data_IF_434377391945
#
_entry.id   IF_434377391945
#
_cell.length_a   1.000
_cell.length_b   1.000
_cell.length_c   1.000
_cell.angle_alpha   90.00
_cell.angle_beta   90.00
_cell.angle_gamma   90.00
#
_symmetry.space_group_name_H-M   'P 1'
#
loop_
_entity.id
_entity.type
_entity.pdbx_description
1 polymer ?
#
# COMPACT_ATOMS: atom_id res chain seq x y z
N UNK A 1 -16.11 19.29 -13.58
CA UNK A 1 -16.77 18.33 -13.64
C UNK A 1 -18.26 18.38 -12.68
N UNK A 2 -19.12 18.56 -12.69
CA UNK A 2 -20.17 19.11 -11.45
C UNK A 2 -20.30 18.30 -10.44
N UNK A 3 -20.03 18.96 -9.32
CA UNK A 3 -19.79 17.90 -8.34
C UNK A 3 -21.38 17.22 -7.27
N UNK A 4 -22.95 18.28 -7.71
CA UNK A 4 -23.55 17.02 -7.77
C UNK A 4 -23.66 16.19 -8.81
N UNK A 5 -23.46 15.85 -9.82
CA UNK A 5 -23.27 14.96 -10.94
C UNK A 5 -22.74 13.35 -10.48
N UNK A 6 -21.29 14.08 -9.90
CA UNK A 6 -20.58 13.07 -9.42
C UNK A 6 -21.35 12.39 -8.59
N UNK A 7 -22.05 13.25 -7.19
CA UNK A 7 -22.69 12.79 -5.84
C UNK A 7 -24.00 11.51 -6.88
N UNK A 8 -24.27 12.05 -7.71
CA UNK A 8 -25.76 11.34 -7.96
C UNK A 8 -24.73 10.18 -8.68
N UNK A 9 -23.94 10.19 -9.40
CA UNK A 9 -23.47 8.92 -10.40
C UNK A 9 -22.81 7.56 -9.33
N UNK A 10 -22.63 8.61 -8.18
CA UNK A 10 -21.78 7.38 -7.10
C UNK A 10 -22.60 6.59 -6.31
N UNK A 11 -23.78 7.36 -6.53
CA UNK A 11 -25.27 6.63 -5.34
C UNK A 11 -25.89 5.11 -6.68
N UNK A 12 -25.96 5.97 -7.72
CA UNK A 12 -25.75 4.80 -9.22
C UNK A 12 -25.29 4.00 -9.28
N UNK A 13 -23.95 4.09 -9.63
CA UNK A 13 -22.75 2.93 -9.96
C UNK A 13 -22.06 2.42 -8.51
N UNK A 14 -22.95 1.00 -8.10
CA UNK A 14 -22.94 0.56 -7.02
C UNK A 14 -22.27 -0.72 -7.51
N UNK A 15 -22.18 -1.05 -8.44
CA UNK A 15 -21.73 -2.54 -8.69
C UNK A 15 -21.19 -2.28 -10.50
N UNK A 16 -19.57 -3.46 -10.43
CA UNK A 16 -19.60 -3.28 -12.08
C UNK A 16 -19.87 -3.21 -13.69
N UNK A 17 -21.36 -4.09 -13.11
CA UNK A 17 -22.09 -4.38 -14.79
C UNK A 17 -22.85 -2.95 -14.55
N UNK A 18 -23.52 -2.01 -13.59
CA UNK A 18 -23.54 -0.34 -13.79
C UNK A 18 -22.89 0.26 -14.03
N UNK A 19 -21.62 0.37 -13.69
CA UNK A 19 -20.64 1.24 -14.47
C UNK A 19 -20.44 0.79 -15.93
N UNK A 20 -20.14 -0.88 -16.58
CA UNK A 20 -20.05 -1.17 -17.60
C UNK A 20 -21.16 -0.59 -18.41
N UNK A 21 -22.71 -0.85 -18.31
CA UNK A 21 -23.81 -0.50 -18.84
C UNK A 21 -23.78 1.06 -19.10
N UNK A 22 -23.57 1.80 -17.67
CA UNK A 22 -23.71 3.49 -18.08
C UNK A 22 -22.23 3.66 -18.97
N UNK A 23 -20.92 3.56 -18.92
CA UNK A 23 -20.37 3.76 -19.69
C UNK A 23 -20.62 3.47 -21.32
N UNK A 24 -20.69 2.04 -21.63
CA UNK A 24 -21.27 1.61 -22.82
C UNK A 24 -22.55 2.66 -23.30
N UNK A 25 -23.50 2.52 -22.38
CA UNK A 25 -24.70 3.68 -23.06
C UNK A 25 -24.30 5.05 -23.58
N UNK A 26 -23.16 5.60 -22.81
CA UNK A 26 -22.86 6.95 -23.30
C UNK A 26 -21.98 6.57 -24.51
N UNK A 27 -20.99 5.98 -24.05
CA UNK A 27 -19.90 5.90 -25.68
C UNK A 27 -20.87 5.82 -27.08
N UNK A 28 -21.63 5.66 -27.18
CA UNK A 28 -22.33 5.75 -28.10
C UNK A 28 -23.37 6.43 -28.63
N UNK A 29 -23.22 7.72 -27.67
CA UNK A 29 -24.22 8.76 -27.74
C UNK A 29 -23.49 9.43 -28.83
N UNK A 30 -24.46 10.44 -29.56
CA UNK A 30 -24.06 11.97 -30.42
C UNK A 30 -23.64 12.93 -29.88
N UNK A 31 -23.66 13.51 -28.95
CA UNK A 31 -23.90 14.91 -28.67
C UNK A 31 -22.15 14.90 -27.98
N UNK A 32 -22.01 16.52 -28.06
CA UNK A 32 -20.90 17.01 -28.11
C UNK A 32 -20.00 16.76 -26.76
N UNK A 33 -20.69 16.61 -25.66
CA UNK A 33 -20.80 16.65 -24.38
C UNK A 33 -20.08 14.93 -23.98
N UNK A 34 -20.27 14.01 -24.87
CA UNK A 34 -20.12 12.79 -24.40
C UNK A 34 -18.77 12.18 -24.05
N UNK A 35 -17.60 12.78 -24.26
CA UNK A 35 -16.28 12.13 -23.74
C UNK A 35 -16.45 12.65 -22.02
N UNK A 36 -16.36 13.98 -22.11
CA UNK A 36 -16.62 14.57 -20.59
C UNK A 36 -17.61 13.50 -19.94
N UNK A 37 -19.07 13.62 -20.07
CA UNK A 37 -19.48 12.61 -19.62
C UNK A 37 -18.93 11.60 -19.13
N UNK A 38 -18.57 10.13 -20.06
CA UNK A 38 -17.64 9.22 -19.96
C UNK A 38 -16.91 9.49 -19.05
N UNK A 39 -15.56 10.29 -18.93
CA UNK A 39 -14.51 10.61 -17.96
C UNK A 39 -15.80 10.82 -16.44
N UNK A 40 -16.52 11.31 -16.41
CA UNK A 40 -17.25 11.58 -15.21
C UNK A 40 -17.74 10.31 -14.48
N UNK A 41 -18.35 9.49 -15.77
CA UNK A 41 -18.86 8.07 -15.13
C UNK A 41 -17.64 7.23 -14.80
N UNK A 42 -16.43 7.00 -15.57
CA UNK A 42 -15.50 6.30 -15.48
C UNK A 42 -15.04 6.70 -14.04
N UNK A 43 -14.70 7.79 -13.70
CA UNK A 43 -14.08 8.26 -12.43
C UNK A 43 -15.22 8.07 -11.13
N UNK A 44 -16.22 8.55 -11.27
CA UNK A 44 -17.74 8.27 -10.21
C UNK A 44 -17.55 6.98 -10.05
N UNK A 45 -17.50 6.05 -11.28
CA UNK A 45 -17.19 4.39 -10.61
C UNK A 45 -16.41 3.65 -9.78
N UNK A 46 -15.28 4.50 -10.30
CA UNK A 46 -13.86 3.83 -9.56
C UNK A 46 -13.76 4.12 -8.09
N UNK A 47 -14.59 5.68 -8.10
CA UNK A 47 -14.71 5.96 -6.66
C UNK A 47 -15.85 5.45 -5.93
N UNK A 48 -17.01 4.81 -6.33
CA UNK A 48 -17.97 4.25 -5.92
C UNK A 48 -17.99 2.74 -5.46
N UNK A 49 -16.52 2.05 -6.30
CA UNK A 49 -16.21 1.00 -6.17
C UNK A 49 -14.99 0.44 -5.07
N UNK A 50 -14.70 2.22 -4.62
CA UNK A 50 -13.20 1.96 -3.86
C UNK A 50 -12.16 1.12 -4.49
N UNK A 51 -12.10 2.11 -5.87
CA UNK A 51 -10.77 1.35 -7.12
C UNK A 51 -9.93 2.30 -6.86
N UNK A 52 -8.45 2.05 -7.15
CA UNK A 52 -7.33 2.62 -6.32
C UNK A 52 -6.70 3.49 -7.95
N UNK A 53 -6.60 2.54 -8.85
CA UNK A 53 -6.71 3.11 -10.18
C UNK A 53 -7.44 2.70 -11.28
N UNK A 54 -7.60 3.59 -11.95
CA UNK A 54 -8.31 3.98 -13.35
C UNK A 54 -6.71 3.54 -14.48
N UNK A 55 -6.78 2.30 -15.28
CA UNK A 55 -5.60 2.08 -16.25
C UNK A 55 -6.54 2.11 -17.39
N UNK A 56 -6.38 2.59 -18.50
CA UNK A 56 -6.80 3.28 -19.70
C UNK A 56 -5.76 2.59 -20.94
N UNK A 57 -5.72 1.42 -21.68
CA UNK A 57 -4.65 1.24 -21.89
C UNK A 57 -4.81 0.72 -23.66
N UNK A 58 -4.24 1.29 -24.61
CA UNK A 58 -4.48 0.89 -26.04
C UNK A 58 -3.39 -0.20 -26.45
N UNK A 59 -4.40 -0.91 -27.66
CA UNK A 59 -3.55 -2.59 -27.58
C UNK A 59 -4.08 -1.56 -29.53
N UNK A 60 -3.26 -2.85 -30.25
CA UNK A 60 -3.33 -3.07 -31.94
C UNK A 60 -5.17 -2.26 -32.05
N UNK A 61 -6.21 -2.99 -31.69
CA UNK A 61 -7.11 -3.21 -32.45
C UNK A 61 -8.06 -2.62 -31.26
N UNK A 62 -8.08 -2.71 -29.84
CA UNK A 62 -9.00 -1.84 -29.29
C UNK A 62 -8.25 -1.36 -28.27
N UNK A 63 -9.11 -0.72 -27.27
CA UNK A 63 -8.59 0.43 -26.12
C UNK A 63 -9.12 -0.57 -25.04
N UNK A 64 -8.62 -0.84 -23.85
CA UNK A 64 -9.30 -1.70 -22.63
C UNK A 64 -9.25 -0.62 -21.64
N UNK A 65 -10.40 -0.52 -20.85
CA UNK A 65 -10.17 0.19 -19.41
C UNK A 65 -11.04 -0.75 -18.36
N UNK A 66 -9.35 -0.78 -17.15
CA UNK A 66 -9.40 -1.51 -15.83
C UNK A 66 -9.62 -0.75 -15.03
N UNK A 67 -10.13 -1.08 -13.75
CA UNK A 67 -10.30 -0.71 -12.94
C UNK A 67 -9.15 -1.63 -11.43
N UNK A 68 -8.19 -1.00 -11.13
CA UNK A 68 -7.29 -1.86 -9.61
C UNK A 68 -8.89 -1.92 -8.89
N UNK A 69 -9.35 -3.00 -8.10
CA UNK A 69 -9.95 -3.20 -6.99
C UNK A 69 -9.44 -4.25 -6.18
N UNK A 70 -9.16 -3.78 -4.79
CA UNK A 70 -8.37 -4.54 -4.05
C UNK A 70 -6.71 -4.98 -4.07
N UNK A 71 -6.34 -4.12 -4.99
CA UNK A 71 -5.18 -4.17 -5.59
C UNK A 71 -5.00 -5.31 -6.96
N UNK A 72 -6.48 -6.03 -7.31
CA UNK A 72 -6.31 -6.77 -9.05
C UNK A 72 -7.08 -6.25 -9.67
N UNK A 73 -6.51 -5.97 -11.02
CA UNK A 73 -7.32 -5.35 -11.77
C UNK A 73 -8.24 -6.07 -12.72
N UNK A 74 -9.38 -5.64 -12.84
CA UNK A 74 -10.35 -6.19 -13.07
C UNK A 74 -10.97 -5.36 -14.38
N UNK A 75 -11.30 -5.70 -15.57
CA UNK A 75 -11.98 -5.66 -17.53
C UNK A 75 -12.97 -4.87 -16.51
N UNK A 76 -13.14 -3.60 -17.48
CA UNK A 76 -14.58 -2.78 -17.28
C UNK A 76 -14.93 -2.93 -18.65
N UNK A 77 -14.58 -2.26 -19.95
CA UNK A 77 -15.13 -2.42 -21.25
C UNK A 77 -13.84 -2.72 -21.94
N UNK A 78 -13.88 -2.48 -23.19
CA UNK A 78 -12.85 -2.45 -24.26
C UNK A 78 -13.62 -1.46 -25.68
N UNK A 79 -12.76 -0.56 -26.22
CA UNK A 79 -13.67 0.61 -27.46
C UNK A 79 -12.46 0.82 -28.57
N UNK A 80 -12.99 1.60 -29.14
CA UNK A 80 -12.35 2.01 -30.38
C UNK A 80 -10.82 2.84 -30.05
N UNK A 81 -10.03 3.38 -30.90
CA UNK A 81 -8.84 3.75 -30.99
C UNK A 81 -9.35 5.59 -31.26
N UNK A 82 -9.95 5.66 -32.26
CA UNK A 82 -10.58 7.14 -32.54
C UNK A 82 -11.18 7.44 -31.31
N UNK A 83 -12.18 7.02 -30.45
CA UNK A 83 -12.80 7.31 -29.36
C UNK A 83 -11.94 7.66 -28.25
N UNK A 84 -10.79 6.63 -28.16
CA UNK A 84 -9.57 6.55 -26.91
C UNK A 84 -9.04 8.08 -27.44
N UNK A 85 -8.84 8.42 -28.56
CA UNK A 85 -7.89 10.06 -28.90
C UNK A 85 -8.62 11.50 -28.28
N UNK A 86 -9.93 11.17 -28.05
CA UNK A 86 -10.84 11.89 -27.52
C UNK A 86 -10.80 12.16 -25.88
N UNK A 87 -10.79 10.81 -25.64
CA UNK A 87 -10.76 10.83 -23.77
C UNK A 87 -9.57 11.00 -23.66
N UNK A 88 -8.50 10.75 -24.21
CA UNK A 88 -6.74 11.45 -24.29
C UNK A 88 -6.77 12.61 -24.46
N UNK A 89 -6.64 13.61 -24.99
CA UNK A 89 -7.04 14.61 -24.83
C UNK A 89 -7.89 15.39 -23.77
N UNK A 90 -8.99 15.09 -23.52
CA UNK A 90 -10.13 15.73 -22.60
C UNK A 90 -9.20 15.32 -21.19
N UNK A 91 -8.28 13.91 -20.79
CA UNK A 91 -8.30 13.65 -19.56
C UNK A 91 -6.48 14.31 -19.69
N UNK A 92 -5.87 14.64 -20.23
CA UNK A 92 -4.56 15.48 -20.57
C UNK A 92 -5.21 16.95 -20.17
N UNK A 93 -6.24 17.61 -20.75
CA UNK A 93 -6.53 18.75 -20.65
C UNK A 93 -7.23 19.38 -19.37
N UNK A 94 -7.88 18.58 -18.81
CA UNK A 94 -8.00 18.60 -17.41
C UNK A 94 -7.26 18.43 -15.80
N UNK A 95 -6.13 17.34 -16.36
CA UNK A 95 -4.94 17.32 -15.85
C UNK A 95 -3.84 18.30 -16.19
N UNK A 96 -4.01 18.77 -16.74
CA UNK A 96 -3.13 20.04 -17.13
C UNK A 96 -1.44 19.69 -17.81
N UNK A 97 -1.26 18.82 -18.96
CA UNK A 97 -0.95 18.18 -19.93
C UNK A 97 -1.00 18.80 -21.00
N UNK A 98 -0.18 18.63 -21.69
CA UNK A 98 0.52 19.52 -22.98
C UNK A 98 -0.66 18.42 -23.57
N UNK A 99 -1.49 18.67 -25.41
CA UNK A 99 -1.88 17.97 -25.89
C UNK A 99 -0.39 18.00 -27.25
N UNK A 100 -0.07 18.57 -27.69
CA UNK A 100 1.01 18.41 -28.70
C UNK A 100 2.35 17.86 -28.16
N UNK A 101 2.89 17.20 -26.68
CA UNK A 101 3.38 16.10 -26.61
C UNK A 101 3.00 14.69 -26.58
N UNK A 102 3.47 13.90 -27.22
CA UNK A 102 3.20 12.10 -27.13
C UNK A 102 4.09 11.38 -27.25
N UNK A 103 5.41 11.62 -27.33
CA UNK A 103 6.33 10.96 -27.16
C UNK A 103 7.05 11.21 -25.91
N UNK A 104 6.55 11.53 -25.01
CA UNK A 104 7.32 11.66 -23.51
C UNK A 104 6.06 11.62 -22.53
N UNK A 105 6.70 11.05 -21.14
CA UNK A 105 6.23 11.02 -20.08
C UNK A 105 5.28 12.35 -19.60
N UNK A 106 4.00 12.14 -19.27
CA UNK A 106 3.55 13.28 -18.57
C UNK A 106 2.73 12.81 -17.83
N UNK A 107 2.75 13.68 -16.39
CA UNK A 107 2.02 13.94 -15.46
C UNK A 107 1.39 14.91 -14.62
N UNK A 108 0.47 14.72 -14.00
CA UNK A 108 -0.80 16.06 -14.14
C UNK A 108 -1.74 15.95 -12.75
N UNK A 109 -2.46 16.64 -12.39
CA UNK A 109 -3.56 16.32 -11.62
C UNK A 109 -4.94 17.24 -11.28
N UNK A 110 -5.90 16.30 -11.42
CA UNK A 110 -7.09 17.38 -10.89
C UNK A 110 -8.08 16.86 -9.82
N UNK A 111 -8.67 17.37 -9.26
CA UNK A 111 -9.80 16.87 -8.39
C UNK A 111 -11.31 17.03 -8.75
N UNK A 112 -11.92 15.69 -7.80
CA UNK A 112 -13.05 15.84 -8.04
C UNK A 112 -14.22 16.20 -6.90
N UNK A 113 -14.75 16.34 -6.66
CA UNK A 113 -15.16 17.33 -5.24
C UNK A 113 -16.77 16.40 -5.06
N UNK A 114 -16.63 15.74 -4.04
CA UNK A 114 -17.59 14.63 -3.90
C UNK A 114 -18.17 15.55 -2.62
N UNK A 115 -19.72 16.38 -2.33
CA UNK A 115 -20.37 16.94 -1.19
C UNK A 115 -19.03 17.67 -0.49
N UNK A 116 -18.68 17.60 0.64
CA UNK A 116 -17.51 18.78 1.19
C UNK A 116 -16.04 18.20 1.12
N UNK A 117 -15.83 17.01 0.31
CA UNK A 117 -14.88 16.14 0.45
C UNK A 117 -14.44 16.43 -1.14
N UNK A 118 -12.67 16.83 -1.21
CA UNK A 118 -12.13 17.06 -2.82
C UNK A 118 -11.29 15.45 -2.31
N UNK A 119 -11.58 14.87 -3.56
CA UNK A 119 -10.35 13.68 -4.31
C UNK A 119 -10.09 13.93 -5.24
N UNK A 120 -8.56 14.30 -5.01
CA UNK A 120 -7.29 14.50 -6.17
C UNK A 120 -7.20 12.99 -6.47
N UNK A 121 -7.28 13.53 -7.83
CA UNK A 121 -6.86 12.17 -9.05
C UNK A 121 -5.16 12.98 -9.86
N UNK A 122 -4.44 11.84 -9.39
CA UNK A 122 -3.24 12.07 -10.29
C UNK A 122 -3.14 11.19 -11.28
N UNK A 123 -2.84 11.73 -12.69
CA UNK A 123 -3.38 11.08 -13.70
C UNK A 123 -1.40 11.22 -14.09
N UNK A 124 -0.89 9.71 -15.41
CA UNK A 124 -0.38 9.42 -15.64
C UNK A 124 -0.02 9.23 -16.84
N UNK A 125 0.70 9.64 -17.95
CA UNK A 125 0.68 9.39 -19.28
C UNK A 125 1.81 9.26 -19.59
N UNK A 126 1.66 8.13 -20.27
CA UNK A 126 3.28 7.15 -20.62
C UNK A 126 3.43 7.08 -22.68
N UNK A 127 3.82 7.28 -23.01
CA UNK A 127 3.89 6.55 -24.19
C UNK A 127 4.11 5.28 -24.73
N UNK A 128 2.95 4.78 -25.38
CA UNK A 128 2.68 3.49 -26.14
C UNK A 128 2.78 3.02 -27.08
N UNK A 129 3.73 1.42 -27.67
CA UNK A 129 3.20 1.34 -29.34
C UNK A 129 2.21 1.54 -30.13
N UNK A 130 0.53 1.40 -29.56
CA UNK A 130 0.00 1.78 -30.23
C UNK A 130 -0.68 3.33 -30.17
N UNK A 131 -0.96 3.58 -28.86
CA UNK A 131 -1.38 5.39 -28.65
C UNK A 131 -0.43 5.08 -26.83
N UNK A 132 -0.71 6.70 -26.71
CA UNK A 132 -0.37 6.65 -24.91
C UNK A 132 -1.26 5.69 -23.78
N UNK A 133 -0.17 5.36 -22.95
CA UNK A 133 -1.30 4.54 -21.54
C UNK A 133 -1.27 5.74 -20.72
N UNK A 134 -2.76 5.47 -20.14
CA UNK A 134 -3.21 6.47 -19.11
C UNK A 134 -3.13 5.52 -17.90
N UNK A 135 -2.39 6.06 -16.64
CA UNK A 135 -2.92 5.68 -15.32
C UNK A 135 -3.48 6.89 -14.60
N UNK A 136 -5.10 6.92 -14.30
CA UNK A 136 -5.42 7.89 -12.79
C UNK A 136 -5.56 7.04 -11.72
N UNK A 137 -4.82 7.80 -10.60
CA UNK A 137 -4.74 7.25 -9.14
C UNK A 137 -5.87 7.91 -8.84
N UNK A 138 -6.25 7.15 -7.91
CA UNK A 138 -7.46 7.93 -7.29
C UNK A 138 -6.90 7.89 -5.39
N UNK A 139 -6.68 9.58 -5.08
CA UNK A 139 -6.16 9.21 -3.64
C UNK A 139 -8.05 9.42 -2.82
N UNK A 140 -8.35 8.69 -2.47
CA UNK A 140 -9.52 8.63 -1.48
C UNK A 140 -9.11 8.58 -0.29
N UNK A 141 -9.88 10.04 0.70
CA UNK A 141 -9.02 10.32 2.19
C UNK A 141 -9.13 9.16 2.91
N UNK A 142 -10.77 8.18 2.68
CA UNK A 142 -11.13 7.34 3.67
C UNK A 142 -10.11 6.30 4.06
N UNK A 143 -8.96 6.15 3.61
CA UNK A 143 -7.71 5.69 3.82
C UNK A 143 -6.69 6.23 5.18
N UNK A 144 -6.84 7.80 5.07
CA UNK A 144 -6.46 8.44 6.44
C UNK A 144 -6.73 7.64 7.50
N UNK A 145 -8.30 6.92 7.48
CA UNK A 145 -8.94 6.41 8.63
C UNK A 145 -8.50 5.78 9.73
N UNK A 146 -7.68 4.96 8.83
CA UNK A 146 -7.64 3.74 9.22
C UNK A 146 -6.50 3.70 10.21
N UNK A 147 -6.72 3.01 11.58
CA UNK A 147 -6.10 3.18 12.67
C UNK A 147 -5.05 2.13 13.26
N UNK A 148 -4.52 1.85 13.94
CA UNK A 148 -3.27 0.76 13.84
C UNK A 148 -3.76 -0.43 14.81
N UNK A 149 -5.23 -0.46 15.48
CA UNK A 149 -5.48 -1.67 15.83
C UNK A 149 -6.39 -2.11 14.29
N UNK A 150 -6.91 -1.35 13.20
CA UNK A 150 -7.30 -1.80 11.99
C UNK A 150 -6.41 -2.21 11.01
N UNK A 151 -4.98 -2.16 10.99
CA UNK A 151 -4.00 -3.06 10.28
C UNK A 151 -4.21 -4.25 10.08
N UNK A 152 -4.53 -4.93 11.24
CA UNK A 152 -4.10 -6.68 11.10
C UNK A 152 -3.20 -7.33 11.75
N UNK A 153 -2.79 -6.47 12.87
CA UNK A 153 -1.52 -6.71 13.59
C UNK A 153 -1.96 -7.78 14.37
N UNK A 154 -1.60 -8.85 14.81
CA UNK A 154 -1.09 -9.67 16.06
C UNK A 154 -1.22 -9.12 17.06
N UNK A 155 -1.52 -9.72 18.03
CA UNK A 155 -1.70 -8.73 19.17
C UNK A 155 -0.32 -8.86 20.35
N UNK A 156 0.10 -10.05 19.87
CA UNK A 156 1.75 -9.88 20.41
C UNK A 156 2.84 -8.85 19.49
N UNK A 157 2.57 -8.72 18.42
CA UNK A 157 3.05 -7.42 17.36
C UNK A 157 2.68 -6.53 17.89
N UNK A 158 1.65 -5.99 18.33
CA UNK A 158 0.57 -4.79 18.11
C UNK A 158 1.20 -4.13 19.74
N UNK A 159 1.18 -5.07 20.90
CA UNK A 159 1.44 -4.97 22.02
C UNK A 159 2.83 -4.27 22.02
N UNK A 160 4.25 -4.76 21.11
CA UNK A 160 5.56 -4.67 21.08
C UNK A 160 5.39 -3.25 20.36
N UNK A 161 4.63 -3.22 19.06
CA UNK A 161 4.88 -1.99 18.14
C UNK A 161 4.95 -0.74 19.19
N UNK A 162 3.49 -1.09 20.07
CA UNK A 162 2.90 0.22 21.02
C UNK A 162 4.21 0.48 21.99
N UNK A 163 5.37 -0.27 22.53
CA UNK A 163 6.33 -0.19 23.39
C UNK A 163 7.17 0.49 22.53
N UNK A 164 7.46 0.05 21.12
CA UNK A 164 8.38 0.85 20.42
C UNK A 164 8.34 2.01 19.75
N UNK A 165 6.69 2.43 19.63
CA UNK A 165 6.23 3.36 18.68
C UNK A 165 6.69 4.89 20.14
N UNK A 166 6.44 4.55 21.84
CA UNK A 166 6.40 5.35 22.23
C UNK A 166 7.61 5.32 23.11
N UNK A 167 8.76 5.27 22.25
CA UNK A 167 10.45 5.22 22.53
C UNK A 167 10.64 6.75 22.40
N UNK A 168 11.51 7.33 23.18
CA UNK A 168 12.02 8.83 23.31
C UNK A 168 12.56 8.69 22.05
N UNK A 169 13.46 8.12 21.05
CA UNK A 169 14.21 7.75 20.35
C UNK A 169 14.16 6.61 19.19
N UNK A 170 14.75 6.57 18.35
CA UNK A 170 15.20 4.92 17.62
C UNK A 170 14.50 5.38 16.14
N UNK A 171 14.79 4.16 15.56
CA UNK A 171 13.93 3.86 14.08
C UNK A 171 13.23 2.65 13.82
N UNK A 172 11.75 3.16 13.70
CA UNK A 172 10.86 1.87 12.48
C UNK A 172 11.14 2.10 11.57
N UNK A 173 11.51 0.90 10.92
CA UNK A 173 11.43 0.69 9.71
C UNK A 173 10.26 -0.04 9.10
N UNK A 174 9.89 -0.07 8.32
CA UNK A 174 8.35 -0.73 7.39
C UNK A 174 8.83 -0.60 6.19
N UNK A 175 9.15 -1.99 5.43
CA UNK A 175 9.61 -2.32 4.24
C UNK A 175 8.64 -3.10 3.37
N UNK A 176 8.54 -3.54 2.31
CA UNK A 176 7.69 -4.23 1.57
C UNK A 176 7.78 -4.06 0.09
N UNK A 177 6.95 -4.50 -0.89
CA UNK A 177 7.10 -3.80 -2.61
C UNK A 177 6.03 -2.72 -2.67
N UNK A 178 6.34 -1.89 -3.68
CA UNK A 178 5.03 -0.81 -3.63
C UNK A 178 3.49 -1.65 -3.86
N UNK A 179 2.64 -0.74 -3.02
CA UNK A 179 1.44 -1.34 -2.74
C UNK A 179 0.89 -2.10 -1.48
N UNK A 180 2.10 -2.11 -0.69
CA UNK A 180 2.18 -3.37 0.23
C UNK A 180 1.49 -2.33 1.84
N UNK A 181 0.98 -1.00 1.42
CA UNK A 181 0.54 -0.56 2.77
C UNK A 181 1.80 0.46 3.67
N UNK A 182 2.59 0.48 3.05
CA UNK A 182 4.07 1.66 4.15
C UNK A 182 3.57 2.37 4.47
N UNK A 183 2.99 2.86 3.16
CA UNK A 183 2.98 4.57 3.93
C UNK A 183 1.43 5.08 4.57
N UNK A 184 0.34 3.82 4.58
CA UNK A 184 -0.76 3.87 4.83
C UNK A 184 -0.36 3.47 6.84
N UNK A 185 0.64 2.53 7.14
CA UNK A 185 1.18 2.07 8.48
C UNK A 185 1.50 3.14 8.44
N UNK A 186 3.05 4.12 8.13
CA UNK A 186 2.77 5.30 8.89
C UNK A 186 2.88 6.26 9.67
N UNK A 187 1.42 6.47 8.48
CA UNK A 187 0.47 7.23 8.91
C UNK A 187 -0.24 6.48 10.42
N UNK A 188 -0.39 5.69 10.08
CA UNK A 188 -1.28 5.07 11.24
C UNK A 188 -0.04 5.35 12.53
N UNK A 189 1.17 5.27 12.30
CA UNK A 189 1.89 5.24 13.21
C UNK A 189 2.21 6.45 13.79
N UNK A 190 1.74 7.67 13.32
CA UNK A 190 1.93 9.28 13.02
C UNK A 190 0.86 9.38 14.21
N UNK A 191 -0.47 8.70 13.04
CA UNK A 191 -1.52 9.66 14.34
C UNK A 191 -1.03 9.09 15.97
N UNK A 192 -0.59 7.67 15.98
CA UNK A 192 -0.80 7.16 17.36
C UNK A 192 -0.12 8.32 18.68
N UNK A 193 1.04 8.72 18.05
CA UNK A 193 1.88 9.90 18.60
C UNK A 193 1.32 11.25 18.50
N UNK A 194 0.58 11.28 17.70
CA UNK A 194 0.58 13.10 17.47
C UNK A 194 -0.26 13.56 18.44
N UNK A 195 0.26 14.50 19.00
CA UNK A 195 -0.47 15.54 20.26
C UNK A 195 0.19 17.06 19.70
N UNK A 196 -0.39 18.05 20.88
CA UNK A 196 0.19 19.10 20.66
C UNK A 196 1.77 19.43 21.02
N UNK A 197 2.04 18.75 21.81
CA UNK A 197 3.70 18.67 22.75
C UNK A 197 4.56 18.52 21.84
N UNK A 198 3.84 17.31 20.33
CA UNK A 198 5.19 16.61 19.92
C UNK A 198 5.05 16.73 18.64
N UNK A 199 6.46 17.81 18.16
CA UNK A 199 6.79 18.20 16.75
C UNK A 199 7.08 17.26 15.36
N UNK A 200 6.27 16.83 15.07
CA UNK A 200 6.09 15.78 13.95
C UNK A 200 6.64 16.40 12.37
N UNK A 201 7.62 16.00 11.80
CA UNK A 201 8.30 16.33 10.47
C UNK A 201 8.28 15.64 9.50
N UNK A 202 7.54 15.33 8.69
CA UNK A 202 7.74 14.55 7.23
C UNK A 202 8.21 14.81 5.79
N UNK A 203 9.16 14.09 5.15
CA UNK A 203 9.85 14.48 4.04
C UNK A 203 8.78 13.01 3.13
N UNK A 204 7.92 13.31 1.65
CA UNK A 204 7.47 12.78 1.31
C UNK A 204 7.92 12.40 -0.16
N UNK A 205 7.85 11.88 -0.90
CA UNK A 205 7.24 11.95 -2.60
C UNK A 205 6.29 11.21 -3.10
N UNK A 206 5.19 11.81 -3.53
CA UNK A 206 5.23 13.07 -3.28
C UNK A 206 4.00 12.52 -1.36
N UNK A 207 3.35 13.86 -0.67
CA UNK A 207 2.64 13.82 0.06
C UNK A 207 1.63 13.28 -0.53
N UNK A 208 0.95 11.77 0.19
CA UNK A 208 -0.06 11.46 -0.23
C UNK A 208 -1.45 11.97 0.23
N UNK A 209 -1.58 12.19 1.77
CA UNK A 209 -2.35 13.15 1.80
C UNK A 209 -1.99 14.05 3.27
N UNK A 210 -2.84 14.96 3.47
CA UNK A 210 -2.82 16.03 4.53
C UNK A 210 -2.88 15.52 5.98
N UNK A 211 -2.35 15.18 6.91
CA UNK A 211 -2.27 15.20 8.23
C UNK A 211 -2.38 16.66 8.90
N UNK A 212 -3.43 17.13 9.07
CA UNK A 212 -3.81 18.17 10.21
C UNK A 212 -3.10 17.74 11.44
N UNK A 213 -2.12 19.03 11.72
CA UNK A 213 -1.12 18.95 12.65
C UNK A 213 -0.08 18.52 12.88
N UNK A 214 0.33 18.21 11.48
CA UNK A 214 1.71 17.43 11.37
C UNK A 214 2.56 18.54 9.87
N UNK A 215 3.62 18.69 10.06
CA UNK A 215 4.03 19.30 9.27
C UNK A 215 4.55 18.30 8.20
N UNK A 216 4.01 18.52 7.26
CA UNK A 216 4.59 17.67 6.10
C UNK A 216 5.28 18.79 4.54
N UNK A 217 6.39 18.19 4.27
CA UNK A 217 7.10 18.60 3.46
C UNK A 217 7.24 17.73 1.96
N UNK A 218 7.20 18.07 0.88
CA UNK A 218 7.35 16.67 -0.25
C UNK A 218 8.73 17.41 -0.82
N UNK A 219 9.16 16.07 -1.42
CA UNK A 219 10.63 16.23 -1.89
C UNK A 219 10.10 17.19 -3.48
N UNK A 220 11.84 18.30 -3.98
CA UNK A 220 11.36 18.66 -5.35
C UNK A 220 12.70 18.57 -5.82
N UNK A 221 12.66 17.91 -6.61
CA UNK A 221 13.85 17.26 -7.20
C UNK A 221 14.37 18.52 -8.46
N UNK A 222 13.33 19.40 -9.17
CA UNK A 222 13.78 19.84 -9.84
C UNK A 222 14.27 21.94 -9.43
N UNK A 223 13.67 22.18 -7.93
CA UNK A 223 14.33 22.55 -7.18
C UNK A 223 15.41 21.89 -5.85
N UNK A 224 16.03 20.87 -5.94
CA UNK A 224 17.05 20.44 -5.38
C UNK A 224 16.69 19.78 -4.02
N UNK A 225 15.48 19.90 -3.71
CA UNK A 225 14.91 19.56 -2.23
C UNK A 225 14.65 17.59 -2.24
N UNK A 226 15.78 17.27 -1.86
CA UNK A 226 15.98 15.81 -2.05
C UNK A 226 15.79 15.32 -0.11
N UNK A 227 15.13 14.16 -0.40
CA UNK A 227 15.05 12.93 1.04
C UNK A 227 16.31 13.96 1.73
N UNK A 228 16.89 13.35 1.55
CA UNK A 228 18.76 13.60 2.35
C UNK A 228 18.41 15.33 3.20
N UNK A 229 18.37 16.24 1.99
CA UNK A 229 18.38 18.17 2.09
C UNK A 229 17.09 17.93 3.24
N UNK A 230 15.81 17.49 2.70
CA UNK A 230 14.85 17.76 3.94
C UNK A 230 15.10 17.07 5.29
N UNK A 231 15.75 16.00 5.17
CA UNK A 231 15.96 15.02 6.65
C UNK A 231 16.59 16.11 7.36
N UNK A 232 18.13 16.46 6.75
CA UNK A 232 18.93 16.99 7.40
C UNK A 232 18.79 18.81 7.52
N UNK A 233 17.19 19.49 7.29
CA UNK A 233 16.77 20.11 7.96
C UNK A 233 15.76 20.04 8.46
N UNK A 234 15.03 19.26 8.66
CA UNK A 234 14.10 18.89 9.64
C UNK A 234 14.68 18.25 10.92
N UNK A 235 16.12 18.23 10.90
CA UNK A 235 16.62 18.08 12.47
C UNK A 235 16.95 19.16 12.92
N UNK A 236 16.99 20.50 12.55
CA UNK A 236 17.69 21.88 12.50
C UNK A 236 15.95 22.38 13.30
N UNK A 237 14.92 21.57 12.40
CA UNK A 237 13.62 22.46 13.21
C UNK A 237 12.95 21.98 14.54
N UNK A 238 13.67 21.56 15.57
CA UNK A 238 13.65 20.68 16.98
C UNK A 238 12.46 19.53 16.69
N UNK A 239 12.53 18.63 16.23
CA UNK A 239 11.41 17.94 15.63
C UNK A 239 11.59 16.93 17.11
N UNK A 240 10.73 16.21 17.65
CA UNK A 240 10.70 15.32 18.17
C UNK A 240 10.61 13.77 17.32
N UNK A 241 9.67 13.91 16.64
CA UNK A 241 9.50 12.69 15.06
C UNK A 241 9.54 13.04 13.85
N UNK A 242 10.19 12.51 12.77
CA UNK A 242 10.67 12.52 12.17
C UNK A 242 10.63 11.12 11.30
N UNK A 243 9.44 11.78 9.75
CA UNK A 243 8.88 10.50 9.37
C UNK A 243 10.03 11.14 7.74
N UNK A 244 10.69 9.69 7.14
CA UNK A 244 11.11 9.73 5.81
C UNK A 244 10.38 8.89 4.67
N UNK A 245 9.70 8.89 3.69
CA UNK A 245 8.84 8.48 3.19
C UNK A 245 9.55 7.52 2.36
N UNK A 246 11.05 7.41 2.17
CA UNK A 246 11.86 6.29 2.26
C UNK A 246 13.31 6.11 2.12
N UNK A 247 14.17 5.49 2.45
CA UNK A 247 15.20 5.62 2.31
C UNK A 247 15.96 4.54 0.82
N UNK A 248 16.24 5.31 -0.01
CA UNK A 248 16.74 4.66 -1.01
C UNK A 248 18.37 5.16 -1.58
N UNK A 249 18.86 5.99 -1.01
CA UNK A 249 20.44 6.26 -1.23
C UNK A 249 21.08 6.00 0.45
N UNK A 250 22.61 6.16 0.11
CA UNK A 250 23.43 6.30 1.24
C UNK A 250 23.49 7.39 2.31
N UNK A 251 23.50 8.49 1.47
CA UNK A 251 23.16 10.37 2.26
C UNK A 251 22.03 10.26 2.75
N UNK A 252 20.36 9.61 2.18
CA UNK A 252 19.32 9.87 3.13
C UNK A 252 19.61 8.49 4.42
N UNK A 253 20.30 7.36 4.37
CA UNK A 253 20.30 6.63 5.26
C UNK A 253 21.25 6.68 6.23
N UNK A 254 22.64 7.25 6.17
CA UNK A 254 22.93 8.07 7.11
C UNK A 254 22.69 9.10 7.86
N UNK A 255 21.76 10.02 7.28
CA UNK A 255 20.95 10.90 8.17
C UNK A 255 20.28 10.39 8.93
N UNK A 256 19.26 9.57 8.53
CA UNK A 256 18.58 8.67 8.91
C UNK A 256 19.06 8.01 10.25
N UNK A 257 19.62 7.60 10.34
CA UNK A 257 20.90 7.01 11.40
C UNK A 257 20.93 7.53 12.40
N UNK A 258 21.79 8.63 12.11
CA UNK A 258 21.76 9.77 12.68
C UNK A 258 21.03 10.82 14.07
N UNK A 259 19.98 10.80 12.89
CA UNK A 259 18.83 11.29 13.74
C UNK A 259 18.41 10.47 14.54
N UNK A 260 18.27 9.30 14.45
CA UNK A 260 17.66 8.41 15.34
C UNK A 260 18.54 8.14 16.28
N UNK A 261 19.47 8.04 16.32
CA UNK A 261 21.04 8.11 17.40
C UNK A 261 20.82 9.76 18.04
N UNK A 262 20.75 10.44 17.48
CA UNK A 262 20.67 11.89 18.29
C UNK A 262 19.29 12.34 18.79
N UNK A 263 18.77 11.29 19.37
CA UNK A 263 17.31 11.62 20.20
C UNK A 263 16.18 11.87 19.41
N UNK A 264 16.12 11.17 18.78
CA UNK A 264 14.91 11.63 17.61
C UNK A 264 14.32 10.18 17.29
N UNK A 265 12.71 10.22 17.32
CA UNK A 265 11.89 8.96 16.65
C UNK A 265 11.77 8.97 15.34
N UNK A 266 12.59 8.17 14.49
CA UNK A 266 12.31 8.23 13.27
C UNK A 266 11.44 7.38 12.46
N UNK A 267 10.89 7.68 11.20
CA UNK A 267 9.75 6.38 11.07
C UNK A 267 10.28 6.29 9.66
N UNK A 268 10.72 5.15 8.88
CA UNK A 268 10.91 5.12 7.32
C UNK A 268 10.54 4.01 6.11
N UNK A 269 10.67 4.11 5.74
CA UNK A 269 10.69 2.50 4.29
C UNK A 269 11.39 2.35 3.82
N UNK A 270 11.82 1.01 3.42
CA UNK A 270 12.56 0.16 2.44
C UNK A 270 11.75 -0.51 1.80
N UNK A 271 12.47 -0.79 0.25
CA UNK A 271 11.75 -2.01 -0.36
C UNK A 271 12.89 -3.13 -0.14
N UNK A 272 12.41 -4.08 0.38
CA UNK A 272 13.30 -5.30 1.14
C UNK A 272 11.72 -6.44 1.31
N UNK A 273 12.09 -7.56 0.96
CA UNK A 273 10.98 -8.37 0.96
C UNK A 273 10.42 -8.86 2.30
N UNK A 274 11.26 -9.18 3.13
CA UNK A 274 10.87 -9.39 4.43
C UNK A 274 11.69 -8.13 5.31
N UNK A 275 11.58 -8.76 6.53
CA UNK A 275 12.08 -7.79 7.85
C UNK A 275 13.21 -7.95 8.37
N UNK A 276 13.87 -9.19 8.10
CA UNK A 276 15.36 -9.64 8.15
C UNK A 276 16.31 -8.47 7.03
N UNK A 277 16.04 -8.30 5.97
CA UNK A 277 16.10 -7.98 4.33
C UNK A 277 16.79 -6.29 4.56
N UNK A 278 16.15 -5.24 5.78
CA UNK A 278 16.25 -4.49 5.87
C UNK A 278 17.81 -4.05 6.18
N UNK A 279 18.67 -4.68 7.07
CA UNK A 279 19.72 -4.69 7.77
C UNK A 279 20.76 -4.57 6.84
N UNK A 280 20.85 -5.96 5.65
CA UNK A 280 22.09 -5.90 4.91
C UNK A 280 22.31 -4.73 4.12
N UNK A 281 20.49 -4.46 3.73
CA UNK A 281 20.29 -3.41 2.76
C UNK A 281 20.73 -2.09 2.82
N UNK A 282 20.47 -2.08 4.16
CA UNK A 282 21.16 -0.61 5.24
C UNK A 282 22.59 -0.59 5.12
N UNK A 283 23.49 -1.80 5.06
CA UNK A 283 24.77 -1.84 5.07
C UNK A 283 24.97 -2.08 3.82
N UNK A 284 24.52 -2.62 2.90
CA UNK A 284 24.90 -2.34 1.52
C UNK A 284 24.51 -0.65 0.83
N UNK A 285 23.37 -0.12 1.61
CA UNK A 285 23.81 1.88 1.44
C UNK A 285 24.81 2.43 2.17
N UNK A 286 25.85 1.25 2.84
CA UNK A 286 26.94 2.04 3.12
C UNK A 286 26.91 2.76 4.99
N UNK A 287 25.58 1.79 5.44
CA UNK A 287 25.74 2.33 7.04
C UNK A 287 26.47 1.56 7.62
N UNK A 288 27.45 2.07 8.54
CA UNK A 288 28.59 0.71 9.17
C UNK A 288 27.45 -0.04 10.14
N UNK A 289 27.79 -1.39 10.57
CA UNK A 289 27.07 -2.21 10.82
C UNK A 289 27.01 -2.10 12.60
N UNK A 290 28.05 -1.50 12.84
CA UNK A 290 27.99 -1.43 14.13
C UNK A 290 27.02 -0.19 14.82
N UNK A 291 26.64 0.52 14.23
CA UNK A 291 25.84 1.39 14.83
C UNK A 291 24.00 1.24 14.38
N UNK A 292 23.75 0.58 13.48
CA UNK A 292 22.86 0.05 12.97
C UNK A 292 21.94 0.00 14.08
N UNK A 293 22.09 -1.39 14.59
CA UNK A 293 21.39 -2.01 16.08
C UNK A 293 20.81 -1.06 16.93
N UNK A 294 21.70 0.06 17.13
CA UNK A 294 21.68 1.48 18.09
C UNK A 294 20.72 1.93 17.55
N UNK A 295 20.57 2.60 16.30
CA UNK A 295 19.51 3.19 16.05
C UNK A 295 18.31 2.66 15.21
N UNK A 296 18.11 1.05 14.95
CA UNK A 296 17.17 0.72 14.07
C UNK A 296 16.47 -0.37 15.45
N UNK A 297 15.21 0.17 15.83
CA UNK A 297 14.56 -0.41 17.13
C UNK A 297 13.85 -1.34 16.69
N UNK A 298 12.91 -1.58 15.21
CA UNK A 298 12.23 -2.14 14.50
C UNK A 298 12.33 -2.30 13.00
N UNK A 299 12.52 -3.51 12.54
CA UNK A 299 12.29 -3.62 11.02
C UNK A 299 11.21 -4.42 10.63
N UNK A 300 10.09 -3.92 10.15
CA UNK A 300 8.82 -4.84 10.05
C UNK A 300 8.57 -4.77 8.56
N UNK A 301 7.98 -6.15 7.90
CA UNK A 301 7.88 -5.96 6.74
C UNK A 301 6.29 -6.01 6.45
N UNK A 302 5.72 -5.80 5.56
CA UNK A 302 4.26 -5.75 5.57
C UNK A 302 3.76 -6.47 3.81
N UNK A 303 2.88 -7.03 3.44
CA UNK A 303 1.71 -7.24 2.55
C UNK A 303 0.26 -7.04 3.08
N UNK A 304 -0.29 -6.91 1.99
CA UNK A 304 -1.90 -6.71 1.64
C UNK A 304 -2.34 -7.97 0.61
N UNK A 305 -3.37 -8.62 1.30
CA UNK A 305 -4.33 -9.72 1.22
C UNK A 305 -5.58 -9.20 1.06
N UNK A 306 -6.16 -9.86 0.03
CA UNK A 306 -7.70 -9.54 0.59
C UNK A 306 -8.62 -10.73 1.24
N UNK A 307 -9.56 -9.27 1.78
CA UNK A 307 -10.39 -10.19 2.37
C UNK A 307 -11.56 -10.78 2.17
N UNK A 308 -12.12 -12.16 2.66
CA UNK A 308 -13.28 -12.81 2.04
C UNK A 308 -14.16 -11.66 2.34
N UNK A 309 -15.57 -12.04 1.19
CA UNK A 309 -16.69 -11.23 1.64
C UNK A 309 -17.36 -11.92 2.95
N UNK A 310 -17.83 -11.22 3.39
CA UNK A 310 -18.46 -11.94 4.97
C UNK A 310 -20.40 -12.43 4.59
N UNK A 311 -20.42 -12.09 3.47
CA UNK A 311 -21.83 -12.60 2.90
C UNK A 311 -21.95 -13.50 1.78
N UNK A 312 -21.03 -14.01 0.62
CA UNK A 312 -20.73 -15.11 0.25
C UNK A 312 -19.34 -16.38 0.74
N UNK A 313 -18.80 -15.98 1.22
CA UNK A 313 -17.40 -16.47 1.38
C UNK A 313 -17.67 -18.47 1.47
N UNK A 314 -17.19 -19.41 1.30
CA UNK A 314 -17.88 -20.58 1.16
C UNK A 314 -16.66 -21.50 2.07
N UNK A 315 -17.37 -22.11 2.71
CA UNK A 315 -16.89 -23.13 4.35
C UNK A 315 -16.13 -24.30 2.68
N UNK A 316 -14.86 -24.49 3.35
CA UNK A 316 -14.20 -25.91 2.33
C UNK A 316 -13.44 -26.64 3.43
N UNK A 317 -13.48 -27.97 3.42
CA UNK A 317 -12.54 -29.03 3.91
C UNK A 317 -11.51 -28.87 3.27
N UNK A 318 -9.99 -28.35 4.05
CA UNK A 318 -8.43 -28.67 3.39
C UNK A 318 -8.67 -30.04 2.78
N UNK A 319 -7.79 -29.57 1.29
CA UNK A 319 -7.31 -30.98 1.30
C UNK A 319 -6.54 -31.77 2.10
N UNK A 320 -6.28 -33.08 1.86
CA UNK A 320 -4.72 -33.64 2.70
C UNK A 320 -3.28 -32.86 2.80
N UNK A 321 -3.58 -32.55 1.57
CA UNK A 321 -1.91 -31.74 1.22
C UNK A 321 -2.26 -30.42 2.35
N UNK A 322 -3.05 -29.56 2.16
CA UNK A 322 -3.12 -28.01 2.64
C UNK A 322 -3.36 -28.56 4.13
N UNK A 323 -4.04 -29.59 4.38
CA UNK A 323 -4.04 -29.80 6.13
C UNK A 323 -2.63 -29.99 6.38
N UNK A 324 -2.07 -30.99 5.85
CA UNK A 324 -0.66 -30.96 6.59
C UNK A 324 0.19 -29.66 6.55
N UNK A 325 0.03 -29.15 5.04
CA UNK A 325 0.85 -27.83 5.01
C UNK A 325 0.49 -26.70 6.48
N UNK A 326 -0.62 -26.76 6.63
CA UNK A 326 -1.27 -25.78 7.92
C UNK A 326 -0.75 -26.13 9.11
N UNK A 327 -1.15 -27.30 9.71
CA UNK A 327 -0.20 -28.35 10.55
C UNK A 327 1.40 -27.93 10.98
N UNK A 328 1.68 -28.40 9.71
CA UNK A 328 3.23 -27.88 9.64
C UNK A 328 3.55 -26.16 10.02
N UNK A 329 2.98 -25.48 9.65
CA UNK A 329 2.68 -24.02 10.02
C UNK A 329 2.52 -23.53 11.04
N UNK A 330 1.76 -24.10 11.84
CA UNK A 330 1.42 -24.30 13.15
C UNK A 330 1.78 -24.54 14.35
N UNK A 331 2.47 -26.07 13.65
CA UNK A 331 3.79 -26.32 14.51
C UNK A 331 4.82 -26.13 14.97
N UNK A 332 5.36 -24.63 13.82
CA UNK A 332 6.35 -24.25 13.51
C UNK A 332 6.44 -22.91 14.74
N UNK A 333 5.01 -22.51 15.36
CA UNK A 333 5.24 -21.36 16.14
C UNK A 333 5.33 -21.75 17.49
N UNK A 334 6.77 -21.47 18.20
CA UNK A 334 6.75 -21.65 19.25
C UNK A 334 5.83 -20.95 20.34
N UNK A 335 4.94 -20.34 20.33
CA UNK A 335 4.22 -19.41 20.75
C UNK A 335 2.93 -20.14 20.82
N UNK A 336 2.53 -20.92 22.16
CA UNK A 336 1.33 -21.72 21.54
C UNK A 336 -0.03 -20.82 22.20
N UNK A 337 -0.17 -19.60 22.79
CA UNK A 337 -0.77 -18.51 22.67
C UNK A 337 -1.35 -18.13 21.27
N UNK A 338 -1.02 -18.08 20.69
CA UNK A 338 -0.70 -17.32 18.99
C UNK A 338 -1.28 -18.74 18.18
N UNK A 339 -1.19 -19.93 18.68
CA UNK A 339 -1.99 -21.08 17.64
C UNK A 339 -2.92 -20.74 17.36
N UNK A 340 -4.01 -21.35 16.29
CA UNK A 340 -5.04 -21.75 15.93
C UNK A 340 -5.31 -22.94 15.38
N UNK A 341 -6.24 -24.05 16.28
CA UNK A 341 -6.67 -24.88 16.13
C UNK A 341 -7.00 -25.19 14.29
N UNK A 342 -6.55 -26.22 13.74
CA UNK A 342 -5.80 -26.99 12.05
C UNK A 342 -7.72 -27.23 11.90
N UNK A 343 -8.60 -26.50 11.31
CA UNK A 343 -9.94 -26.74 11.13
C UNK A 343 -10.80 -26.73 9.75
N UNK A 344 -12.01 -26.01 9.54
CA UNK A 344 -12.18 -25.82 8.63
C UNK A 344 -11.97 -24.34 7.82
N UNK A 345 -11.71 -24.07 6.70
CA UNK A 345 -11.05 -23.02 6.17
C UNK A 345 -12.14 -22.13 5.33
N UNK A 346 -11.94 -21.24 4.71
CA UNK A 346 -12.96 -20.49 3.52
C UNK A 346 -12.02 -20.39 2.12
N UNK A 347 -13.21 -19.83 1.12
CA UNK A 347 -12.53 -19.62 -0.15
C UNK A 347 -13.69 -18.57 -0.42
N UNK A 348 -13.11 -17.76 -1.41
CA UNK A 348 -13.99 -17.03 -2.34
C UNK A 348 -15.06 -17.71 -3.18
N UNK A 349 -16.08 -17.31 -2.95
CA UNK A 349 -16.75 -17.79 -3.92
C UNK A 349 -16.90 -17.24 -5.57
N UNK A 350 -15.98 -17.64 -6.85
CA UNK A 350 -15.89 -17.12 -7.95
C UNK A 350 -17.05 -16.55 -8.13
N UNK A 351 -17.84 -16.46 -8.50
CA UNK A 351 -19.27 -15.43 -8.76
C UNK A 351 -19.73 -14.17 -7.94
N UNK A 352 -18.85 -14.54 -6.49
CA UNK A 352 -19.07 -12.91 -6.02
C UNK A 352 -20.57 -13.16 -5.52
N UNK A 353 -20.64 -11.56 -4.77
CA UNK A 353 -22.16 -11.31 -4.76
C UNK A 353 -21.89 -9.94 -5.17
N UNK A 354 -23.00 -9.32 -4.86
CA UNK A 354 -23.71 -7.10 -5.36
C UNK A 354 -22.41 -6.56 -4.16
N UNK A 355 -21.92 -7.23 -3.09
CA UNK A 355 -21.20 -6.66 -2.37
C UNK A 355 -19.62 -6.71 -2.74
N UNK A 356 -19.06 -7.58 -3.50
CA UNK A 356 -17.85 -7.96 -3.24
C UNK A 356 -17.53 -7.98 -5.19
N UNK A 357 -16.41 -8.29 -5.09
CA UNK A 357 -15.30 -8.27 -6.16
C UNK A 357 -14.49 -10.01 -6.23
N UNK A 358 -15.62 -10.94 -6.79
CA UNK A 358 -15.05 -11.86 -6.99
C UNK A 358 -14.76 -12.61 -5.93
N UNK A 359 -15.80 -12.57 -5.39
CA UNK A 359 -15.17 -12.79 -3.85
C UNK A 359 -14.73 -12.64 -2.37
N UNK A 360 -14.19 -11.55 -2.90
CA UNK A 360 -13.13 -10.44 -2.12
C UNK A 360 -13.85 -9.14 -1.71
N UNK A 361 -13.92 -8.50 -0.41
CA UNK A 361 -14.08 -6.99 -0.45
C UNK A 361 -12.91 -6.48 0.81
N UNK A 362 -12.06 -5.42 0.27
CA UNK A 362 -11.02 -4.94 1.09
C UNK A 362 -10.02 -5.56 1.22
N UNK A 363 -8.68 -4.93 1.82
CA UNK A 363 -7.79 -6.18 2.24
C UNK A 363 -7.35 -5.95 3.63
N UNK A 364 -6.73 -6.48 4.15
CA UNK A 364 -5.92 -6.50 5.56
C UNK A 364 -4.39 -7.30 5.28
N UNK A 365 -3.40 -6.34 6.21
CA UNK A 365 -2.16 -6.77 6.43
C UNK A 365 -1.81 -8.29 6.87
N UNK A 366 -0.72 -8.51 6.03
CA UNK A 366 0.20 -9.20 6.87
C UNK A 366 1.13 -9.18 7.29
N UNK A 367 1.94 -9.14 8.52
CA UNK A 367 3.00 -8.68 9.04
C UNK A 367 3.97 -9.61 9.53
N UNK A 368 5.13 -8.89 9.60
CA UNK A 368 6.16 -9.70 10.58
C UNK A 368 7.21 -9.17 10.73
N UNK A 369 7.89 -8.99 11.63
CA UNK A 369 9.05 -7.84 12.88
C UNK A 369 9.90 -8.55 13.80
N UNK A 370 11.57 -7.64 13.17
CA UNK A 370 12.38 -8.21 14.27
C UNK A 370 12.45 -6.77 14.69
N UNK A 371 12.24 -7.73 16.54
CA UNK A 371 13.06 -6.32 17.66
C UNK A 371 14.73 -6.32 17.71
N UNK A 372 15.10 -5.43 17.65
CA UNK A 372 16.65 -5.10 18.07
C UNK A 372 16.61 -5.43 19.59
N UNK A 373 17.77 -6.75 19.76
CA UNK A 373 18.34 -6.90 20.86
C UNK A 373 19.85 -7.29 20.46
N UNK A 374 20.07 -7.77 21.63
CA UNK A 374 21.53 -8.63 21.74
C UNK A 374 21.90 -9.15 20.71
N UNK A 375 21.19 -10.62 20.41
CA UNK A 375 21.10 -11.49 19.57
C UNK A 375 21.25 -11.03 18.41
N UNK A 376 20.17 -9.57 17.72
CA UNK A 376 20.36 -9.26 16.44
C UNK A 376 22.15 -8.41 16.49
N UNK A 377 22.28 -8.14 17.48
CA UNK A 377 23.72 -6.81 17.65
C UNK A 377 24.47 -8.11 17.26
N UNK A 378 24.29 -9.00 18.09
CA UNK A 378 25.91 -9.69 17.51
C UNK A 378 26.02 -10.44 16.04
N UNK A 379 24.95 -10.61 15.18
CA UNK A 379 24.91 -10.95 13.92
C UNK A 379 25.32 -9.93 13.09
N UNK A 380 24.08 -9.00 13.50
CA UNK A 380 24.33 -7.55 12.09
C UNK A 380 25.91 -7.25 11.93
N UNK A 381 26.68 -7.15 13.21
CA UNK A 381 28.28 -6.40 13.39
C UNK A 381 28.78 -7.31 12.34
N UNK A 382 28.32 -8.60 11.87
CA UNK A 382 29.01 -8.96 10.83
C UNK A 382 29.06 -9.46 9.69
N UNK A 383 28.40 -8.46 9.38
CA UNK A 383 27.79 -8.32 7.78
C UNK A 383 27.02 -9.48 7.54
N UNK A 384 25.79 -9.92 7.87
CA UNK A 384 24.96 -10.93 7.57
C UNK A 384 23.94 -11.22 6.95
N UNK A 385 23.95 -12.64 6.34
CA UNK A 385 22.71 -12.32 5.73
C UNK A 385 21.81 -12.95 6.20
N UNK A 386 20.05 -12.40 5.14
CA UNK A 386 18.66 -12.42 5.96
C UNK A 386 18.84 -13.61 6.84
N UNK A 387 19.15 -14.83 6.06
CA UNK A 387 18.84 -16.05 6.82
C UNK A 387 19.53 -16.14 8.13
N UNK A 388 20.63 -15.78 8.52
CA UNK A 388 21.18 -15.68 10.14
C UNK A 388 20.59 -14.22 10.75
N UNK A 389 19.97 -13.38 10.08
CA UNK A 389 19.18 -12.38 11.16
C UNK A 389 17.66 -12.95 11.70
N UNK A 390 17.67 -13.64 10.34
CA UNK A 390 15.60 -14.30 10.86
C UNK A 390 16.10 -15.30 11.86
N UNK A 391 17.23 -16.06 11.87
CA UNK A 391 17.79 -17.26 12.97
C UNK A 391 17.63 -16.63 13.77
N UNK A 392 18.64 -15.47 14.16
CA UNK A 392 18.75 -14.86 15.44
C UNK A 392 16.94 -14.01 15.98
N UNK A 393 16.62 -13.94 15.48
CA UNK A 393 14.99 -13.33 15.99
C UNK A 393 14.11 -14.08 16.35
N UNK A 394 14.39 -15.89 15.48
CA UNK A 394 13.81 -16.90 16.38
C UNK A 394 12.93 -16.76 17.23
N UNK A 395 13.56 -16.43 18.50
CA UNK A 395 13.27 -16.63 20.15
C UNK A 395 12.61 -15.23 20.27
N UNK A 396 12.22 -14.76 20.11
CA UNK A 396 11.59 -13.23 19.75
C UNK A 396 10.19 -13.42 19.80
N UNK A 397 9.60 -14.48 19.22
CA UNK A 397 8.09 -15.46 18.69
C UNK A 397 7.20 -14.25 18.21
N UNK A 398 7.52 -13.35 17.54
CA UNK A 398 7.05 -12.61 16.61
C UNK A 398 6.84 -13.46 15.40
N UNK A 399 5.33 -13.74 14.78
CA UNK A 399 5.23 -14.38 13.94
C UNK A 399 6.12 -13.82 12.52
N UNK A 400 6.52 -14.80 11.44
CA UNK A 400 6.79 -14.48 10.08
C UNK A 400 5.25 -13.98 9.45
N UNK A 401 5.40 -13.60 7.90
CA UNK A 401 4.40 -13.28 7.64
C UNK A 401 3.74 -14.80 6.87
N UNK A 402 3.92 -15.55 6.72
CA UNK A 402 3.54 -17.18 6.49
C UNK A 402 2.19 -17.10 7.70
N UNK A 403 3.11 -17.47 9.07
CA UNK A 403 2.48 -18.29 10.16
C UNK A 403 1.02 -16.50 10.19
N UNK A 404 1.77 -15.52 10.50
CA UNK A 404 0.57 -14.53 10.64
C UNK A 404 -0.55 -14.80 9.36
N UNK A 405 -0.29 -14.85 7.97
CA UNK A 405 -1.37 -15.01 6.73
C UNK A 405 -1.73 -16.53 7.32
N UNK A 406 -1.33 -17.54 7.75
CA UNK A 406 -2.45 -18.90 7.92
C UNK A 406 -3.05 -18.82 9.23
N UNK A 407 -2.85 -18.27 10.38
CA UNK A 407 -4.00 -17.97 11.20
C UNK A 407 -5.15 -17.21 10.71
N UNK A 408 -4.73 -15.61 9.81
CA UNK A 408 -5.99 -15.58 8.79
C UNK A 408 -6.58 -16.27 8.11
N UNK A 409 -5.82 -16.93 7.68
CA UNK A 409 -6.88 -18.40 6.95
C UNK A 409 -8.03 -18.51 7.61
N UNK A 410 -7.18 -19.49 8.78
CA UNK A 410 -7.43 -20.56 10.03
C UNK A 410 -9.40 -19.70 10.79
N UNK A 411 -8.65 -18.53 10.71
CA UNK A 411 -9.67 -17.49 11.49
C UNK A 411 -10.75 -17.02 9.53
N UNK A 412 -11.17 -17.24 8.72
CA UNK A 412 -11.51 -17.36 7.87
C UNK A 412 -11.78 -15.60 7.26
N UNK A 413 -10.54 -15.15 7.32
CA UNK A 413 -10.70 -13.43 6.84
C UNK A 413 -9.99 -13.28 5.74
N UNK A 414 -9.41 -14.47 5.14
CA UNK A 414 -8.88 -14.81 3.93
C UNK A 414 -8.87 -16.02 3.43
N UNK A 415 -8.33 -16.25 2.33
CA UNK A 415 -8.33 -18.25 1.68
C UNK A 415 -6.73 -18.27 1.76
N UNK A 416 -6.65 -19.07 1.48
CA UNK A 416 -5.14 -19.76 1.59
C UNK A 416 -4.57 -19.56 -0.47
N UNK A 417 -5.65 -19.45 -1.43
CA UNK A 417 -5.53 -19.47 -2.31
C UNK A 417 -4.38 -17.91 -2.32
N UNK A 418 -5.51 -17.01 -1.84
CA UNK A 418 -5.26 -15.50 -1.51
C UNK A 418 -3.45 -15.57 -0.98
N UNK A 419 -3.23 -16.17 0.52
CA UNK A 419 -2.47 -15.91 1.18
C UNK A 419 -1.02 -16.52 -0.01
N UNK A 420 -1.25 -17.59 -0.62
CA UNK A 420 -0.25 -18.37 -1.59
C UNK A 420 0.28 -17.40 -2.68
N UNK A 421 -0.68 -16.74 -3.20
CA UNK A 421 -0.14 -15.47 -4.24
C UNK A 421 0.74 -14.91 -3.76
N UNK A 422 0.52 -13.89 -2.74
CA UNK A 422 1.72 -12.49 -2.15
C UNK A 422 2.77 -13.20 -1.06
N UNK A 423 2.34 -14.23 -0.03
CA UNK A 423 3.50 -15.00 0.38
C UNK A 423 3.98 -16.22 -0.21
N UNK A 424 5.02 -17.34 0.04
CA UNK A 424 5.76 -17.67 -0.44
C UNK A 424 5.26 -19.38 0.70
N UNK A 425 3.77 -19.39 0.60
CA UNK A 425 3.44 -21.02 1.36
C UNK A 425 3.85 -22.45 0.59
N UNK A 426 4.86 -22.65 1.20
CA UNK A 426 5.25 -24.20 0.44
C UNK A 426 3.92 -25.14 0.85
N UNK A 427 2.92 -24.89 0.00
CA UNK A 427 2.47 -26.38 -0.18
C UNK A 427 2.84 -27.90 -0.85
N UNK A 428 3.70 -28.65 0.00
CA UNK A 428 4.17 -29.63 -0.71
C UNK A 428 2.72 -30.86 -1.03
N UNK A 429 2.83 -30.90 -2.48
CA UNK A 429 2.19 -31.96 -3.08
C UNK A 429 2.10 -33.10 -2.62
#
# INVERSE_FOLDING_TARGET
MSPEAIASLINELTSLPAVIEKIKSNLSDKKSYRISRVVEIMVAGAIALDASDIHIEPEETYVRIRYRLDGVLNNILEFDLPTFHQLLARIKLISGMKLNIKDEAQDGRFSVKIKDTDIEIRASVIPGAYSESIVLRILNPKSISLTLDKLGLSEKLMTSLNREIGRPNGMILTTGPTGSGKTTTLYAFLRQVHNPETKIITIEDPIEYHLPGIVQTQTDTDRGYTFALGLRAAVRQDPDIIMVGEIRDNETAEVAVNAALTGHLVFSTLHTNNAAGAFPRLIDLGVNPKVLTSAITVSMAQRLIRKLCENCKQEKIPTPAERSSLEKIMSSIKDESQKAPVGKIFDANPKGCEKCHNGYKGRIGVYEAILTDEKIEQVVIANPSEREIKKAAEDQGILDMTQDGVIKVLKGVTSLSELSRVVNVNLEP
#
